data_IF_867376159246
#
_entry.id   IF_867376159246
#
_cell.length_a   1.000
_cell.length_b   1.000
_cell.length_c   1.000
_cell.angle_alpha   90.00
_cell.angle_beta   90.00
_cell.angle_gamma   90.00
#
_symmetry.space_group_name_H-M   'P 1'
#
loop_
_entity.id
_entity.type
_entity.pdbx_description
1 polymer ?
#
# COMPACT_ATOMS: atom_id res chain seq x y z
N UNK A 1 -0.62 11.04 -6.98
CA UNK A 1 -0.59 9.63 -6.90
C UNK A 1 -1.75 8.54 -6.59
N UNK A 2 -2.99 9.48 -7.09
CA UNK A 2 -4.47 8.85 -6.49
C UNK A 2 -4.48 8.28 -5.46
N UNK A 3 -5.14 7.13 -5.44
CA UNK A 3 -4.84 6.01 -4.61
C UNK A 3 -4.61 5.38 -3.89
N UNK A 4 -3.15 5.20 -4.67
CA UNK A 4 -1.23 5.06 -4.10
C UNK A 4 -0.75 6.20 -2.79
N UNK A 5 -1.20 7.48 -2.43
CA UNK A 5 -0.78 8.01 -1.82
C UNK A 5 -0.41 7.46 -0.35
N UNK A 6 -1.33 6.36 0.18
CA UNK A 6 -1.01 5.74 1.55
C UNK A 6 0.10 4.90 1.70
N UNK A 7 0.73 4.95 0.67
CA UNK A 7 2.17 3.97 0.58
C UNK A 7 2.78 4.55 0.96
N UNK A 8 3.24 5.83 0.54
CA UNK A 8 4.53 7.11 1.12
C UNK A 8 4.41 7.32 2.35
N UNK A 9 2.89 7.00 2.74
CA UNK A 9 2.61 7.61 4.34
C UNK A 9 3.14 6.27 5.16
N UNK A 10 2.89 5.01 4.66
CA UNK A 10 3.17 3.87 5.39
C UNK A 10 4.70 3.98 5.21
N UNK A 11 5.27 4.19 3.88
CA UNK A 11 6.96 4.05 4.13
C UNK A 11 7.82 4.91 5.15
N UNK A 12 7.40 6.31 4.65
CA UNK A 12 7.78 6.86 5.70
C UNK A 12 7.26 7.41 7.03
N UNK A 13 6.69 6.40 7.82
CA UNK A 13 6.18 5.98 8.67
C UNK A 13 5.11 6.87 9.72
N UNK A 14 4.52 7.49 8.46
CA UNK A 14 3.58 8.61 8.98
C UNK A 14 2.04 8.02 9.19
N UNK A 15 1.61 8.49 10.21
CA UNK A 15 -0.05 8.60 10.25
C UNK A 15 -1.03 8.20 9.56
N UNK A 16 -1.68 7.80 8.95
CA UNK A 16 -2.49 7.87 8.13
C UNK A 16 -3.73 9.11 8.38
N UNK A 17 -3.82 8.78 9.81
CA UNK A 17 -4.99 9.68 10.48
C UNK A 17 -3.89 11.08 10.65
N UNK A 18 -4.44 11.94 10.70
CA UNK A 18 -3.43 13.60 10.78
C UNK A 18 -2.34 12.83 10.69
N UNK A 19 -1.64 13.47 9.01
CA UNK A 19 -0.10 13.21 8.72
C UNK A 19 0.80 14.20 9.36
N UNK A 20 0.08 15.19 10.13
CA UNK A 20 1.02 16.27 10.27
C UNK A 20 1.63 17.19 9.34
N UNK A 21 2.12 16.65 8.00
CA UNK A 21 2.96 17.23 6.89
C UNK A 21 1.72 18.25 6.40
N UNK A 22 2.02 19.40 6.06
CA UNK A 22 1.76 20.80 5.53
C UNK A 22 2.60 20.65 4.15
N UNK A 23 1.85 20.54 2.95
CA UNK A 23 2.01 20.37 1.69
C UNK A 23 1.91 21.13 0.91
N UNK A 24 0.95 22.44 1.24
CA UNK A 24 0.90 23.40 0.78
C UNK A 24 -0.59 23.53 -0.31
N UNK A 25 -1.19 24.24 -1.19
CA UNK A 25 -1.92 24.21 -1.90
C UNK A 25 -1.16 23.96 -3.30
N UNK A 26 -1.85 22.66 -3.75
CA UNK A 26 -2.26 21.90 -4.94
C UNK A 26 -2.57 22.20 -6.12
N UNK A 27 -3.77 23.22 -6.15
CA UNK A 27 -4.93 23.47 -6.92
C UNK A 27 -4.00 23.68 -8.36
N UNK A 28 -3.00 24.40 -8.58
CA UNK A 28 -2.72 24.26 -9.85
C UNK A 28 -1.62 23.24 -10.57
N UNK A 29 -1.52 22.28 -9.73
CA UNK A 29 -0.67 20.96 -10.38
C UNK A 29 -1.98 19.95 -10.80
N UNK A 30 -2.62 20.26 -9.94
CA UNK A 30 -4.26 19.32 -10.31
C UNK A 30 -4.76 19.47 -11.45
N UNK A 31 -4.78 21.26 -11.65
CA UNK A 31 -5.77 22.11 -13.06
C UNK A 31 -4.42 21.46 -14.24
N UNK A 32 -2.83 21.60 -14.12
CA UNK A 32 -2.05 21.10 -15.20
C UNK A 32 -2.39 19.77 -15.49
N UNK A 33 -2.59 18.81 -14.92
CA UNK A 33 -2.62 17.53 -14.83
C UNK A 33 -4.14 17.22 -15.84
N UNK A 34 -5.00 17.90 -15.36
CA UNK A 34 -6.28 17.77 -16.17
C UNK A 34 -5.99 18.64 -17.62
N UNK A 35 -5.59 19.22 -17.56
CA UNK A 35 -5.57 20.06 -18.89
C UNK A 35 -4.55 19.49 -20.09
N UNK A 36 -3.39 18.77 -19.24
CA UNK A 36 -2.98 18.13 -20.28
C UNK A 36 -3.11 16.39 -20.27
N UNK A 37 -4.43 16.30 -19.75
CA UNK A 37 -5.01 14.80 -19.80
C UNK A 37 -4.05 13.91 -19.73
N UNK A 38 -3.58 14.03 -18.38
CA UNK A 38 -2.52 12.97 -18.11
C UNK A 38 -2.69 11.82 -17.73
N UNK A 39 -2.58 10.46 -17.44
CA UNK A 39 -2.61 9.24 -17.18
C UNK A 39 -2.69 8.86 -15.64
N UNK A 40 -3.51 7.98 -15.33
CA UNK A 40 -4.17 7.77 -13.71
C UNK A 40 -2.04 6.92 -13.84
N UNK A 41 -2.15 7.22 -12.27
CA UNK A 41 -0.93 6.44 -11.56
C UNK A 41 -1.19 5.45 -11.52
N UNK A 42 -2.22 4.45 -11.50
CA UNK A 42 -2.50 2.83 -11.53
C UNK A 42 -1.67 2.78 -13.02
N UNK A 43 -2.18 3.60 -14.33
CA UNK A 43 -1.56 3.80 -15.44
C UNK A 43 -0.41 3.34 -15.51
N UNK A 44 0.65 4.50 -14.88
CA UNK A 44 1.76 4.40 -14.71
C UNK A 44 2.46 3.07 -13.93
N UNK A 45 1.98 2.20 -13.01
CA UNK A 45 2.58 1.21 -12.32
C UNK A 45 2.23 0.02 -13.40
N UNK A 46 1.27 -0.20 -14.20
CA UNK A 46 1.15 -0.93 -15.27
C UNK A 46 1.75 -1.12 -16.83
N UNK A 47 2.14 0.17 -16.83
CA UNK A 47 2.76 0.14 -18.16
C UNK A 47 4.17 0.90 -18.06
N UNK A 48 5.06 1.45 -17.28
CA UNK A 48 5.69 2.07 -16.86
C UNK A 48 6.68 1.46 -16.26
N UNK A 49 6.65 0.97 -15.21
CA UNK A 49 7.21 0.46 -13.79
C UNK A 49 6.65 -1.08 -13.52
N UNK A 50 5.84 -2.15 -14.39
CA UNK A 50 5.38 -2.99 -13.20
C UNK A 50 6.21 -4.03 -12.35
N UNK A 51 6.98 -3.76 -12.32
CA UNK A 51 8.16 -4.59 -11.33
C UNK A 51 7.96 -3.83 -10.51
N UNK A 52 7.45 -2.83 -9.79
CA UNK A 52 7.20 -2.08 -8.09
C UNK A 52 5.82 -2.91 -7.59
N UNK A 53 6.12 -3.55 -6.46
CA UNK A 53 5.38 -3.84 -5.67
C UNK A 53 3.95 -3.58 -4.88
N UNK A 54 3.16 -3.69 -5.42
CA UNK A 54 1.23 -2.83 -4.52
C UNK A 54 0.87 -3.42 -3.71
N UNK A 55 0.70 -2.93 -2.35
CA UNK A 55 0.65 -3.25 -1.01
C UNK A 55 -1.20 -3.15 -1.03
N UNK A 56 -2.11 -3.74 -1.95
CA UNK A 56 -3.27 -3.23 -1.84
C UNK A 56 -3.96 -3.72 -0.77
N UNK A 57 -3.81 -4.45 -0.11
CA UNK A 57 -4.11 -5.98 0.85
C UNK A 57 -3.49 -5.58 1.97
N UNK A 58 -2.37 -4.71 2.12
CA UNK A 58 -1.69 -4.58 3.73
C UNK A 58 -2.64 -3.73 4.53
N UNK A 59 -2.70 -4.50 5.43
CA UNK A 59 -3.27 -3.79 6.61
C UNK A 59 -2.57 -3.10 7.57
N UNK A 60 -1.35 -3.55 7.80
CA UNK A 60 0.02 -3.03 9.12
C UNK A 60 1.16 -3.66 7.93
N UNK A 61 2.24 -2.77 8.00
CA UNK A 61 3.69 -2.97 7.94
C UNK A 61 4.43 -2.18 8.90
N UNK A 62 5.58 -2.84 9.32
CA UNK A 62 6.53 -2.53 10.03
C UNK A 62 7.69 -3.30 10.08
N UNK A 63 8.39 -2.87 11.14
CA UNK A 63 9.81 -3.52 11.06
C UNK A 63 10.23 -3.90 12.37
N UNK A 64 11.17 -5.18 12.95
CA UNK A 64 11.39 -5.44 14.27
C UNK A 64 12.92 -5.44 14.33
N UNK A 65 13.57 -4.85 14.84
CA UNK A 65 14.99 -4.39 14.57
C UNK A 65 15.49 -5.15 15.84
N UNK A 66 16.65 -5.40 15.72
CA UNK A 66 17.51 -6.75 16.69
C UNK A 66 19.00 -5.77 16.27
N UNK A 67 19.96 -5.96 16.92
CA UNK A 67 21.36 -5.83 16.68
C UNK A 67 22.34 -6.14 15.12
N UNK A 68 21.67 -7.53 14.91
CA UNK A 68 22.04 -8.52 14.01
C UNK A 68 21.02 -8.24 13.14
N UNK A 69 20.07 -8.44 13.13
CA UNK A 69 19.08 -8.36 11.97
C UNK A 69 17.87 -7.30 12.05
N UNK A 70 17.38 -7.27 11.07
CA UNK A 70 15.93 -6.26 10.82
C UNK A 70 14.59 -7.43 10.11
N UNK A 71 13.47 -7.69 11.13
CA UNK A 71 12.74 -8.27 10.61
C UNK A 71 11.53 -7.39 9.84
N UNK A 72 11.45 -7.63 8.62
CA UNK A 72 10.37 -6.59 8.64
C UNK A 72 8.90 -7.59 7.89
N UNK A 73 7.36 -7.40 8.84
CA UNK A 73 6.71 -7.72 8.47
C UNK A 73 5.32 -7.21 7.94
N UNK A 74 4.76 -7.89 7.05
CA UNK A 74 3.29 -7.06 6.77
C UNK A 74 2.47 -8.23 7.31
N UNK A 75 1.13 -7.57 7.50
CA UNK A 75 0.08 -8.65 8.04
C UNK A 75 -0.88 -7.98 6.74
N UNK A 76 -1.60 -8.82 5.52
CA UNK A 76 -2.39 -8.93 4.88
C UNK A 76 -3.47 -9.52 5.34
N UNK A 77 -4.89 -8.86 4.02
CA UNK A 77 -6.11 -9.27 4.30
C UNK A 77 -6.55 -9.46 3.06
N UNK A 78 -6.47 -11.50 3.65
CA UNK A 78 -7.12 -12.09 2.27
C UNK A 78 -8.52 -12.28 1.95
N UNK A 79 -9.49 -12.30 1.07
CA UNK A 79 -10.59 -12.28 0.83
C UNK A 79 -11.02 -13.74 0.23
N UNK A 80 -10.76 -14.55 1.01
CA UNK A 80 -11.12 -16.07 -0.07
C UNK A 80 -12.75 -16.04 -0.17
N UNK A 81 -12.75 -16.24 -1.43
CA UNK A 81 -14.28 -16.28 -1.80
C UNK A 81 -14.74 -18.01 -1.57
N UNK A 82 -14.91 -18.55 -0.05
CA UNK A 82 -15.62 -20.09 0.03
C UNK A 82 -16.58 -19.88 -0.46
N UNK A 83 -16.87 -20.63 -1.83
CA UNK A 83 -18.37 -21.62 -1.96
C UNK A 83 -18.38 -22.92 -1.61
N UNK A 84 -19.27 -22.93 -0.27
CA UNK A 84 -19.59 -23.94 0.34
C UNK A 84 -21.27 -23.91 0.02
N UNK A 85 -21.45 -25.07 -1.04
CA UNK A 85 -22.70 -25.34 -1.16
C UNK A 85 -23.28 -24.15 -2.22
N UNK A 86 -23.13 -23.33 -2.59
CA UNK A 86 -23.78 -22.31 -3.55
C UNK A 86 -24.86 -21.35 -3.09
N UNK A 87 -24.63 -21.77 -1.14
CA UNK A 87 -25.00 -20.29 -0.90
C UNK A 87 -23.69 -19.23 -0.75
N UNK A 88 -24.51 -17.82 -0.96
CA UNK A 88 -23.72 -17.07 -0.62
C UNK A 88 -23.06 -16.43 1.05
N UNK A 89 -21.91 -17.14 1.42
CA UNK A 89 -21.30 -17.21 2.48
C UNK A 89 -20.43 -15.84 2.69
N UNK A 90 -21.11 -14.92 3.74
CA UNK A 90 -20.11 -14.08 4.32
C UNK A 90 -18.66 -13.93 3.74
N UNK A 91 -18.03 -13.00 3.22
CA UNK A 91 -16.70 -12.83 2.74
C UNK A 91 -15.98 -13.47 4.11
N UNK A 92 -14.99 -14.90 4.14
CA UNK A 92 -13.99 -15.14 4.55
C UNK A 92 -12.94 -14.16 4.66
N UNK A 93 -12.66 -13.44 6.06
CA UNK A 93 -11.68 -12.44 6.25
C UNK A 93 -10.17 -13.16 6.74
N UNK A 94 -9.51 -13.88 5.83
CA UNK A 94 -8.19 -14.12 5.95
C UNK A 94 -7.19 -13.44 6.70
N UNK A 95 -6.52 -13.27 7.19
CA UNK A 95 -5.10 -12.85 7.71
C UNK A 95 -3.92 -13.52 7.46
N UNK A 96 -2.85 -13.66 7.18
CA UNK A 96 -1.55 -13.68 7.25
C UNK A 96 -0.56 -12.50 7.35
N UNK A 97 0.45 -13.08 7.98
CA UNK A 97 1.50 -12.40 8.12
C UNK A 97 2.71 -12.64 7.71
N UNK A 98 3.49 -11.99 7.03
CA UNK A 98 4.36 -12.33 5.86
C UNK A 98 5.56 -11.65 6.19
N UNK A 99 7.06 -12.33 6.64
CA UNK A 99 7.96 -12.06 7.34
C UNK A 99 9.50 -12.37 5.99
N UNK A 100 10.07 -10.78 5.97
CA UNK A 100 11.55 -11.30 5.22
C UNK A 100 12.34 -10.44 6.44
N UNK A 101 13.27 -11.45 6.55
CA UNK A 101 15.04 -10.54 7.05
C UNK A 101 15.86 -10.64 6.26
N UNK A 102 16.45 -9.09 6.76
CA UNK A 102 17.57 -7.95 6.34
C UNK A 102 18.64 -8.45 7.03
N UNK A 103 19.34 -8.78 7.13
CA UNK A 103 20.92 -8.80 7.39
C UNK A 103 21.86 -7.55 7.51
N UNK A 104 22.28 -6.28 9.03
CA UNK A 104 22.62 -5.39 9.00
C UNK A 104 24.46 -5.75 8.85
N UNK A 105 25.01 -5.65 7.59
CA UNK A 105 26.06 -5.29 6.87
C UNK A 105 27.09 -4.64 7.47
#
# INVERSE_FOLDING_TARGET
MDEYKSHVYMAWNIPMNNPGVDYGDVSERVALRKRLQCRSFRWYLENVYPEMRIYNNTITYGEVRHSLFTIHYQRKRYKNKACLSGIPILYVVEYRITFSLSMTQ
#
